data_IF_400135857691
#
_entry.id   IF_400135857691
#
_cell.length_a   1.000
_cell.length_b   1.000
_cell.length_c   1.000
_cell.angle_alpha   90.00
_cell.angle_beta   90.00
_cell.angle_gamma   90.00
#
_symmetry.space_group_name_H-M   'P 1'
#
loop_
_entity.id
_entity.type
_entity.pdbx_description
1 polymer ?
#
# COMPACT_ATOMS: atom_id res chain seq x y z
N UNK A 1 5.23 -9.82 -7.50
CA UNK A 1 4.45 -8.99 -6.45
C UNK A 1 3.47 -9.64 -5.78
N UNK A 2 3.79 -9.86 -4.58
CA UNK A 2 3.12 -10.27 -3.63
C UNK A 2 2.21 -9.32 -2.66
N UNK A 3 0.67 -9.66 -3.02
CA UNK A 3 -0.05 -8.48 -1.88
C UNK A 3 -1.21 -9.77 -2.07
N UNK A 4 -2.35 -9.04 -0.98
CA UNK A 4 -3.54 -9.91 -0.40
C UNK A 4 -4.80 -9.25 -1.53
N UNK A 5 -4.47 -8.31 -2.24
CA UNK A 5 -5.62 -7.93 -3.06
C UNK A 5 -5.59 -8.77 -4.13
N UNK A 6 -4.67 -9.24 -4.54
CA UNK A 6 -4.29 -10.26 -5.68
C UNK A 6 -5.07 -11.98 -5.72
N UNK A 7 -5.17 -12.28 -4.51
CA UNK A 7 -5.72 -13.03 -3.41
C UNK A 7 -7.19 -12.79 -3.18
N UNK A 8 -7.68 -11.53 -3.13
CA UNK A 8 -9.15 -11.10 -3.65
C UNK A 8 -9.81 -11.37 -5.08
N UNK A 9 -8.69 -10.78 -5.49
CA UNK A 9 -9.27 -10.85 -7.73
C UNK A 9 -9.18 -11.87 -7.78
N UNK A 10 -8.17 -13.43 -7.52
CA UNK A 10 -8.70 -14.64 -7.36
C UNK A 10 -9.76 -14.86 -6.80
N UNK A 11 -10.13 -14.86 -5.52
CA UNK A 11 -11.46 -15.11 -5.26
C UNK A 11 -13.00 -14.79 -6.10
N UNK A 12 -12.84 -13.60 -6.39
CA UNK A 12 -13.79 -13.02 -7.22
C UNK A 12 -14.19 -13.89 -8.51
N UNK A 13 -12.54 -14.10 -9.78
CA UNK A 13 -12.14 -14.72 -10.82
C UNK A 13 -12.94 -16.28 -10.61
N UNK A 14 -12.32 -16.81 -9.42
CA UNK A 14 -13.31 -18.22 -9.34
C UNK A 14 -14.42 -18.42 -8.95
N UNK A 15 -15.35 -17.22 -8.65
CA UNK A 15 -16.31 -17.02 -8.38
C UNK A 15 -17.46 -16.77 -9.72
N UNK A 16 -18.46 -16.24 -9.73
CA UNK A 16 -19.76 -16.19 -10.53
C UNK A 16 -19.14 -14.91 -11.65
N UNK A 17 -18.23 -14.50 -11.25
CA UNK A 17 -18.07 -13.33 -12.45
C UNK A 17 -17.17 -13.79 -13.39
N UNK A 18 -16.49 -14.93 -13.27
CA UNK A 18 -15.35 -15.18 -13.80
C UNK A 18 -14.13 -14.77 -14.42
N UNK A 19 -13.59 -14.33 -15.61
CA UNK A 19 -12.79 -13.78 -16.01
C UNK A 19 -13.02 -12.41 -16.27
N UNK A 20 -13.71 -11.56 -15.65
CA UNK A 20 -13.71 -10.23 -14.91
C UNK A 20 -13.94 -10.00 -13.67
N UNK A 21 -14.02 -11.33 -12.52
CA UNK A 21 -13.86 -10.97 -11.44
C UNK A 21 -13.34 -10.00 -10.44
N UNK A 22 -12.07 -9.60 -11.01
CA UNK A 22 -10.65 -9.63 -10.60
C UNK A 22 -10.91 -7.63 -10.51
N UNK A 23 -11.79 -7.25 -11.38
CA UNK A 23 -12.45 -5.76 -11.56
C UNK A 23 -12.81 -5.41 -10.17
N UNK A 24 -13.45 -6.18 -9.45
CA UNK A 24 -14.31 -6.02 -8.08
C UNK A 24 -13.46 -5.98 -7.00
N UNK A 25 -11.95 -7.00 -7.07
CA UNK A 25 -11.85 -6.46 -5.89
C UNK A 25 -10.97 -5.33 -5.47
N UNK A 26 -10.62 -4.31 -6.41
CA UNK A 26 -10.45 -2.72 -5.52
C UNK A 26 -11.80 -2.27 -5.20
N UNK A 27 -13.30 -2.17 -6.08
CA UNK A 27 -14.21 -1.60 -5.71
C UNK A 27 -14.96 -2.38 -4.20
N UNK A 28 -14.51 -3.69 -3.89
CA UNK A 28 -15.00 -4.67 -2.73
C UNK A 28 -14.56 -4.02 -1.68
N UNK A 29 -12.78 -3.55 -1.27
CA UNK A 29 -12.21 -2.47 -0.70
C UNK A 29 -12.59 -0.93 -0.45
N UNK A 30 -12.78 -0.40 -1.50
CA UNK A 30 -13.27 0.79 -1.09
C UNK A 30 -14.65 0.69 -0.99
N UNK A 31 -15.31 -0.18 -0.91
CA UNK A 31 -17.21 -0.27 -0.46
C UNK A 31 -16.49 -0.03 1.17
N UNK A 32 -15.74 -1.49 1.41
CA UNK A 32 -15.89 -1.54 3.01
C UNK A 32 -14.99 -0.11 3.89
N UNK A 33 -13.73 0.27 3.14
CA UNK A 33 -13.94 1.50 3.23
C UNK A 33 -14.59 3.06 3.56
N UNK A 34 -15.62 2.86 2.40
CA UNK A 34 -16.61 4.31 2.91
C UNK A 34 -17.81 2.91 3.69
N UNK A 35 -17.84 2.24 4.01
CA UNK A 35 -18.60 1.96 5.27
C UNK A 35 -18.12 2.52 6.60
N UNK A 36 -16.64 2.35 6.45
CA UNK A 36 -16.10 2.78 7.98
C UNK A 36 -16.06 4.15 7.77
N UNK A 37 -15.79 5.16 7.03
CA UNK A 37 -15.90 6.25 6.79
C UNK A 37 -17.52 6.92 7.38
N UNK A 38 -18.62 6.01 6.85
CA UNK A 38 -20.03 6.53 6.91
C UNK A 38 -19.93 6.06 8.47
N UNK A 39 -19.48 4.96 9.29
CA UNK A 39 -20.06 4.72 10.42
C UNK A 39 -19.18 5.87 11.34
N UNK A 40 -17.99 6.26 11.12
CA UNK A 40 -17.45 7.21 11.44
C UNK A 40 -18.16 8.82 11.54
N UNK A 41 -18.53 8.82 10.22
CA UNK A 41 -19.42 10.44 10.18
C UNK A 41 -20.67 10.18 11.05
N UNK A 42 -21.77 8.89 10.83
CA UNK A 42 -22.78 8.55 11.62
C UNK A 42 -22.43 9.10 13.53
N UNK A 43 -21.35 8.67 13.80
CA UNK A 43 -20.76 8.88 15.42
C UNK A 43 -20.63 10.13 15.83
N UNK A 44 -20.14 10.92 14.17
CA UNK A 44 -20.25 12.85 15.35
C UNK A 44 -21.64 13.61 15.54
N UNK A 45 -22.43 12.56 14.80
CA UNK A 45 -24.02 13.19 15.79
C UNK A 45 -24.45 12.49 17.24
N UNK A 46 -23.72 11.83 17.68
CA UNK A 46 -23.98 11.31 19.15
C UNK A 46 -22.78 11.04 19.98
N UNK A 47 -21.68 11.18 19.91
CA UNK A 47 -20.38 10.85 20.48
C UNK A 47 -19.27 11.67 20.15
N UNK A 48 -18.35 12.20 21.00
CA UNK A 48 -17.42 12.77 20.76
C UNK A 48 -16.45 12.31 19.14
N UNK A 49 -16.06 13.05 18.77
CA UNK A 49 -15.21 12.61 16.94
C UNK A 49 -14.68 11.73 17.25
N UNK A 50 -13.54 11.34 18.60
CA UNK A 50 -12.67 9.65 18.70
C UNK A 50 -11.21 10.16 17.78
N UNK A 51 -10.42 10.12 18.37
CA UNK A 51 -8.90 11.01 17.15
C UNK A 51 -8.47 10.22 16.17
N UNK A 52 -8.74 8.85 15.96
CA UNK A 52 -8.82 8.06 14.70
C UNK A 52 -9.47 8.52 13.47
N UNK A 53 -10.65 9.07 14.31
CA UNK A 53 -11.73 9.40 13.30
C UNK A 53 -11.08 10.51 11.86
N UNK A 54 -10.16 11.31 12.41
CA UNK A 54 -9.73 12.45 11.42
C UNK A 54 -9.13 12.04 10.36
N UNK A 55 -8.00 10.95 10.47
CA UNK A 55 -7.10 10.05 9.27
C UNK A 55 -8.60 9.68 8.54
N UNK A 56 -9.24 9.16 9.04
CA UNK A 56 -10.35 8.39 8.35
C UNK A 56 -11.24 9.13 7.39
N UNK A 57 -11.45 10.70 8.26
CA UNK A 57 -12.79 11.03 7.62
C UNK A 57 -12.26 12.11 6.44
N UNK A 58 -11.01 12.21 6.54
CA UNK A 58 -10.19 13.33 5.59
C UNK A 58 -9.73 12.68 4.57
N UNK A 59 -9.01 11.45 4.82
CA UNK A 59 -8.25 10.57 3.84
C UNK A 59 -8.63 9.61 3.37
N UNK A 60 -10.20 8.57 3.44
CA UNK A 60 -10.91 8.16 2.85
C UNK A 60 -11.30 8.92 1.81
N UNK A 61 -12.53 10.04 1.50
CA UNK A 61 -12.41 10.97 0.28
C UNK A 61 -11.49 10.98 -0.65
N UNK A 62 -10.30 11.94 -0.37
CA UNK A 62 -9.13 11.86 -0.92
C UNK A 62 -8.85 10.79 -1.48
N UNK A 63 -8.05 10.02 -1.33
CA UNK A 63 -7.99 8.57 -2.16
C UNK A 63 -9.04 7.92 -2.90
N UNK A 64 -10.47 8.33 -2.48
CA UNK A 64 -11.51 7.42 -2.84
C UNK A 64 -11.69 9.03 -4.57
N UNK A 65 -11.26 9.97 -4.42
CA UNK A 65 -11.12 10.76 -5.59
C UNK A 65 -10.31 10.71 -6.29
N UNK A 66 -8.92 10.30 -5.54
CA UNK A 66 -7.63 9.91 -6.47
C UNK A 66 -8.07 8.51 -7.22
N UNK A 67 -8.70 7.98 -6.79
CA UNK A 67 -9.23 6.09 -7.02
C UNK A 67 -10.05 7.05 -8.61
N UNK A 68 -10.84 7.49 -8.53
CA UNK A 68 -12.20 7.81 -9.49
C UNK A 68 -11.23 9.02 -10.53
N UNK A 69 -10.19 9.56 -10.10
CA UNK A 69 -9.26 9.88 -11.19
C UNK A 69 -8.89 9.06 -12.13
N UNK A 70 -8.83 8.15 -12.12
CA UNK A 70 -8.19 7.27 -12.62
C UNK A 70 -8.88 5.73 -12.72
N UNK A 71 -10.30 5.76 -13.27
CA UNK A 71 -10.81 4.33 -12.30
C UNK A 71 -10.46 3.16 -13.10
N UNK A 72 -10.11 3.17 -14.42
CA UNK A 72 -9.11 2.30 -15.24
C UNK A 72 -8.34 1.62 -14.63
N UNK A 73 -7.52 2.19 -13.80
CA UNK A 73 -6.22 1.99 -13.10
C UNK A 73 -6.43 1.51 -11.78
N UNK A 74 -7.02 2.42 -10.97
CA UNK A 74 -7.74 2.42 -10.06
C UNK A 74 -8.72 1.43 -9.02
N UNK A 75 -10.04 1.32 -10.03
CA UNK A 75 -11.08 0.97 -9.36
C UNK A 75 -11.66 -0.15 -10.42
N UNK A 76 -10.85 -0.67 -11.65
CA UNK A 76 -11.20 -1.42 -12.64
C UNK A 76 -10.10 -2.89 -13.09
N UNK A 77 -8.57 -2.26 -12.06
CA UNK A 77 -7.72 -3.01 -12.39
C UNK A 77 -7.66 -3.38 -11.11
N UNK A 78 -6.36 -5.01 -10.97
CA UNK A 78 -6.60 -5.24 -9.31
C UNK A 78 -5.25 -4.37 -8.94
N UNK A 79 -4.59 -3.46 -9.11
CA UNK A 79 -3.46 -2.80 -8.38
C UNK A 79 -3.71 -2.36 -6.96
N UNK A 80 -2.41 -2.40 -6.74
CA UNK A 80 -2.93 -2.82 -4.86
C UNK A 80 -2.81 -1.41 -4.35
N UNK A 81 -2.54 -0.37 -5.45
CA UNK A 81 -2.02 1.02 -4.75
C UNK A 81 -3.30 1.83 -4.18
N UNK A 82 -4.52 1.59 -4.81
CA UNK A 82 -5.33 2.69 -3.88
C UNK A 82 -5.47 1.47 -2.61
N UNK A 83 -6.52 0.75 -2.85
CA UNK A 83 -6.48 -0.69 -1.91
C UNK A 83 -5.35 -0.36 -0.31
N UNK A 84 -4.16 -0.81 -0.96
CA UNK A 84 -2.89 -0.60 -0.09
C UNK A 84 -3.05 0.92 0.45
N UNK A 85 -3.30 2.27 0.01
CA UNK A 85 -3.84 3.14 0.73
C UNK A 85 -5.12 3.32 1.86
N UNK A 86 -6.03 3.05 1.29
CA UNK A 86 -7.20 2.87 2.47
C UNK A 86 -6.99 2.15 3.16
N UNK A 87 -6.45 0.97 2.83
CA UNK A 87 -6.37 -0.07 4.16
C UNK A 87 -5.23 0.79 5.21
N UNK A 88 -4.25 1.24 4.71
CA UNK A 88 -3.04 2.23 5.63
C UNK A 88 -3.68 3.00 6.08
N UNK A 89 -4.15 3.68 5.90
CA UNK A 89 -5.27 5.28 6.11
C UNK A 89 -6.49 5.12 7.63
N UNK A 90 -6.93 3.83 7.15
CA UNK A 90 -7.93 2.88 8.29
C UNK A 90 -7.08 2.65 9.42
N UNK A 91 -6.20 1.68 9.00
CA UNK A 91 -5.39 0.96 9.64
C UNK A 91 -4.62 2.54 11.09
N UNK A 92 -4.33 3.50 10.08
CA UNK A 92 -3.55 4.31 10.78
C UNK A 92 -4.56 5.24 11.68
N UNK A 93 -5.57 5.16 11.17
CA UNK A 93 -7.19 5.87 12.41
C UNK A 93 -6.91 5.02 13.85
N UNK A 94 -7.38 3.35 13.16
CA UNK A 94 -7.37 2.52 14.49
C UNK A 94 -6.00 2.30 15.78
N UNK A 95 -4.63 2.25 14.81
CA UNK A 95 -3.56 2.94 15.93
C UNK A 95 -3.26 4.29 16.36
N UNK A 96 -4.37 5.47 16.03
CA UNK A 96 -4.16 6.95 16.75
C UNK A 96 -5.16 6.53 18.22
N UNK A 97 -6.85 6.47 17.40
CA UNK A 97 -7.88 5.95 18.64
C UNK A 97 -7.28 4.83 19.58
N UNK A 98 -6.19 3.37 19.30
CA UNK A 98 -5.90 3.31 20.93
C UNK A 98 -4.28 3.92 21.19
N UNK A 99 -3.63 4.84 20.57
CA UNK A 99 -2.92 5.48 21.16
C UNK A 99 -3.34 6.65 22.76
N UNK A 100 -4.30 7.10 22.39
CA UNK A 100 -4.94 8.51 23.23
C UNK A 100 -5.90 7.77 23.58
N UNK A 101 -6.90 6.43 23.25
CA UNK A 101 -7.55 5.51 24.18
C UNK A 101 -7.47 3.85 24.68
N UNK A 102 -6.20 4.35 25.03
CA UNK A 102 -5.34 2.40 25.06
C UNK A 102 -6.48 1.07 25.16
N UNK A 103 -7.64 0.92 24.72
CA UNK A 103 -8.84 0.16 25.45
C UNK A 103 -8.52 -1.38 24.45
N UNK A 104 -8.76 -2.12 24.97
CA UNK A 104 -8.81 -3.50 24.69
C UNK A 104 -9.53 -3.91 23.50
N UNK A 105 -10.51 -2.77 23.01
CA UNK A 105 -11.11 -2.88 21.28
C UNK A 105 -9.86 -2.07 20.68
N UNK A 106 -9.37 -1.14 20.96
CA UNK A 106 -9.03 -0.68 19.82
C UNK A 106 -7.42 -1.25 19.23
N UNK A 107 -6.73 -2.06 20.49
CA UNK A 107 -5.51 -2.29 20.63
C UNK A 107 -5.50 -3.89 19.60
N UNK A 108 -7.10 -3.88 19.23
CA UNK A 108 -7.22 -5.79 18.41
C UNK A 108 -7.61 -4.51 17.06
N UNK A 109 -8.72 -3.87 16.90
CA UNK A 109 -8.65 -3.11 15.90
C UNK A 109 -7.01 -2.43 15.28
N UNK A 110 -6.01 -2.00 16.12
CA UNK A 110 -4.75 -1.68 15.52
C UNK A 110 -4.04 -2.88 15.31
N UNK A 111 -4.15 -3.38 15.81
CA UNK A 111 -3.44 -4.87 15.59
C UNK A 111 -3.87 -6.23 13.94
N UNK A 112 -4.80 -5.97 14.11
CA UNK A 112 -5.64 -6.64 12.89
C UNK A 112 -5.53 -5.81 11.73
N UNK A 113 -6.32 -4.34 11.52
CA UNK A 113 -6.09 -3.32 10.59
C UNK A 113 -4.53 -3.68 10.40
N UNK A 114 -3.07 -3.37 11.09
CA UNK A 114 -2.06 -2.98 10.91
C UNK A 114 -1.66 -4.26 9.77
N UNK A 115 -2.25 -5.27 10.63
CA UNK A 115 -1.54 -6.40 10.38
C UNK A 115 -2.35 -6.52 8.55
N UNK A 116 -3.65 -6.45 8.12
CA UNK A 116 -3.86 -6.16 6.90
C UNK A 116 -3.59 -5.61 6.02
N UNK A 117 -3.08 -4.31 6.36
CA UNK A 117 -2.12 -3.34 5.98
C UNK A 117 -0.72 -3.61 5.35
N UNK A 118 -0.22 -4.14 6.37
CA UNK A 118 0.92 -4.94 5.69
C UNK A 118 1.40 -6.31 4.86
N UNK A 119 -0.25 -7.08 4.99
CA UNK A 119 -0.74 -8.14 3.43
C UNK A 119 -0.80 -7.79 2.27
N UNK A 120 -1.30 -5.88 2.47
CA UNK A 120 -1.68 -5.27 1.04
C UNK A 120 -0.13 -4.51 0.78
N UNK A 121 0.97 -4.13 1.58
CA UNK A 121 2.04 -3.52 1.44
C UNK A 121 2.88 -3.47 1.92
N UNK A 122 3.90 -4.36 2.18
CA UNK A 122 5.10 -4.93 2.86
C UNK A 122 5.33 -3.24 3.62
N UNK A 123 5.29 -2.47 3.39
CA UNK A 123 5.78 -1.13 4.02
C UNK A 123 5.27 -0.32 5.66
N UNK A 124 3.79 -1.22 5.26
CA UNK A 124 3.12 -1.17 6.69
C UNK A 124 3.18 -1.89 7.90
N UNK A 125 4.11 -2.97 7.59
CA UNK A 125 5.03 -3.69 8.44
C UNK A 125 5.47 -2.48 9.94
N UNK A 126 6.47 -1.50 9.35
CA UNK A 126 6.34 -0.03 10.44
C UNK A 126 5.33 0.20 11.51
N UNK A 127 3.72 0.42 10.94
CA UNK A 127 3.06 0.26 11.51
C UNK A 127 2.67 -1.06 12.66
N UNK A 128 2.34 -1.81 12.16
CA UNK A 128 2.10 -2.99 12.83
C UNK A 128 3.30 -3.11 13.92
N UNK A 129 4.31 -2.92 13.65
CA UNK A 129 5.68 -2.81 14.66
C UNK A 129 5.05 -1.69 16.00
N UNK A 130 5.06 -0.50 15.22
CA UNK A 130 4.30 0.33 16.54
C UNK A 130 3.00 -0.22 16.96
N UNK A 131 1.93 -0.46 16.56
CA UNK A 131 0.94 -1.07 16.98
C UNK A 131 1.81 -2.23 18.37
N UNK A 132 2.57 -2.84 17.73
CA UNK A 132 2.77 -3.88 18.98
C UNK A 132 3.90 -3.27 19.92
N UNK A 133 4.23 -2.34 19.92
CA UNK A 133 5.41 -1.72 21.02
C UNK A 133 3.97 -0.97 21.47
N UNK A 134 3.52 -0.29 20.94
CA UNK A 134 2.46 0.48 21.80
C UNK A 134 1.65 -0.96 23.07
N UNK A 135 1.40 -1.85 22.71
CA UNK A 135 0.69 -2.55 23.36
C UNK A 135 1.34 -3.32 23.85
N UNK A 136 2.75 -3.55 24.21
CA UNK A 136 3.84 -3.77 24.95
C UNK A 136 4.25 -2.47 26.14
N UNK A 137 4.46 -1.45 25.52
CA UNK A 137 4.50 -0.21 26.90
C UNK A 137 3.57 0.07 27.70
N UNK A 138 2.59 0.23 26.77
CA UNK A 138 0.96 0.21 27.43
C UNK A 138 1.27 -1.01 28.44
N UNK A 139 0.95 -2.02 28.33
CA UNK A 139 0.70 -3.07 29.36
C UNK A 139 1.91 -2.85 30.44
N UNK A 140 3.10 -3.13 29.97
CA UNK A 140 4.25 -2.79 30.86
C UNK A 140 4.17 -1.40 32.14
N UNK A 141 3.38 -0.78 31.46
CA UNK A 141 2.65 0.99 32.34
C UNK A 141 1.66 0.58 33.09
N UNK A 142 0.82 -0.37 33.32
CA UNK A 142 -0.64 -1.27 33.92
C UNK A 142 -1.54 -0.24 33.38
N UNK A 143 -1.07 0.62 31.83
CA UNK A 143 -2.06 1.55 31.35
C UNK A 143 -2.77 0.30 30.89
N UNK A 144 -2.92 -0.45 29.81
CA UNK A 144 -3.84 -1.45 29.54
C UNK A 144 -3.76 -2.95 30.09
N UNK A 145 -4.81 -2.97 31.09
CA UNK A 145 -5.57 -4.04 31.42
C UNK A 145 -5.64 -5.03 31.22
N UNK A 146 -4.84 -5.90 29.54
CA UNK A 146 -5.17 -7.11 28.96
C UNK A 146 -4.46 -8.11 29.16
N UNK A 147 -4.76 -9.04 30.17
CA UNK A 147 -3.59 -10.33 30.14
C UNK A 147 -2.85 -10.67 28.51
N UNK A 148 -1.84 -11.20 28.75
CA UNK A 148 -0.76 -11.80 27.68
C UNK A 148 -2.20 -12.57 27.03
N UNK A 149 -2.79 -13.86 27.75
CA UNK A 149 -3.52 -15.01 26.68
C UNK A 149 -4.89 -13.88 25.63
N UNK A 150 -5.79 -12.94 26.43
CA UNK A 150 -6.28 -12.01 25.78
C UNK A 150 -5.65 -11.57 24.70
N UNK A 151 -5.08 -10.71 24.51
CA UNK A 151 -3.69 -9.68 23.75
C UNK A 151 -3.80 -11.20 22.73
N UNK A 152 -2.89 -12.08 22.99
CA UNK A 152 -3.21 -13.00 22.09
C UNK A 152 -4.03 -13.56 20.83
N UNK A 153 -5.20 -14.15 22.16
CA UNK A 153 -6.56 -14.70 21.44
C UNK A 153 -7.43 -13.64 20.70
N UNK A 154 -6.30 -12.01 20.71
CA UNK A 154 -7.29 -10.95 19.71
C UNK A 154 -6.46 -10.97 18.22
N UNK A 155 -5.03 -11.00 18.85
CA UNK A 155 -3.89 -10.66 17.93
C UNK A 155 -4.07 -11.87 17.16
N UNK A 156 -4.65 -12.74 17.49
CA UNK A 156 -4.72 -14.46 16.54
C UNK A 156 -5.10 -13.82 14.94
N UNK A 157 -6.33 -13.38 14.52
CA UNK A 157 -6.45 -13.39 13.55
C UNK A 157 -5.47 -12.24 12.32
N UNK A 158 -4.69 -11.65 13.00
CA UNK A 158 -3.73 -10.66 12.71
C UNK A 158 -2.66 -11.44 12.06
N UNK A 159 -2.03 -12.37 13.49
CA UNK A 159 -1.17 -13.25 13.38
C UNK A 159 -1.75 -14.20 12.04
N UNK A 160 -2.61 -14.87 12.09
CA UNK A 160 -3.15 -16.23 11.01
C UNK A 160 -3.01 -15.50 9.70
N UNK A 161 -3.53 -14.14 9.39
CA UNK A 161 -3.59 -13.39 7.89
C UNK A 161 -2.32 -13.12 7.37
N UNK A 162 -1.11 -12.78 8.47
CA UNK A 162 0.15 -12.98 7.96
C UNK A 162 0.82 -13.87 8.12
N UNK A 163 0.62 -15.10 8.69
CA UNK A 163 0.95 -16.81 8.33
C UNK A 163 0.49 -17.07 7.08
N UNK A 164 -0.98 -16.91 6.48
CA UNK A 164 -1.20 -17.47 5.53
C UNK A 164 -0.47 -16.54 3.92
N UNK A 165 -0.49 -15.14 4.14
CA UNK A 165 0.42 -14.60 3.53
C UNK A 165 1.79 -14.81 3.30
N UNK A 166 2.19 -14.85 3.99
CA UNK A 166 3.49 -15.15 4.14
C UNK A 166 3.86 -16.71 3.92
N UNK A 167 3.06 -18.18 3.92
CA UNK A 167 3.15 -19.08 3.79
C UNK A 167 2.83 -19.79 2.25
N UNK A 168 1.79 -18.66 2.06
CA UNK A 168 1.20 -18.48 0.07
C UNK A 168 2.12 -17.51 -0.45
N UNK A 169 3.47 -16.94 0.05
CA UNK A 169 4.16 -16.20 -0.88
C UNK A 169 5.29 -16.79 -0.97
N UNK A 170 5.55 -17.37 0.47
CA UNK A 170 6.91 -18.78 0.40
C UNK A 170 6.33 -19.85 -0.62
N UNK A 171 5.41 -20.50 -0.61
CA UNK A 171 5.23 -21.77 -1.71
C UNK A 171 5.35 -21.11 -2.95
N UNK A 172 4.81 -19.89 -3.23
CA UNK A 172 4.89 -19.42 -4.88
C UNK A 172 6.44 -19.16 -4.83
N UNK A 173 7.42 -18.06 -4.43
CA UNK A 173 8.35 -17.92 -4.85
C UNK A 173 9.91 -17.80 -4.07
N UNK A 174 9.33 -18.97 -3.10
CA UNK A 174 10.41 -18.94 -2.04
C UNK A 174 10.79 -18.18 -0.78
N UNK A 175 9.86 -16.74 -0.85
CA UNK A 175 10.32 -16.10 0.00
C UNK A 175 9.18 -15.41 0.69
N UNK A 176 9.07 -15.69 1.78
CA UNK A 176 8.02 -14.75 2.45
C UNK A 176 6.87 -13.15 2.49
N UNK A 177 8.53 -12.20 1.63
CA UNK A 177 8.00 -11.44 0.99
C UNK A 177 8.61 -10.74 0.18
N UNK A 178 8.24 -11.16 -1.02
CA UNK A 178 8.69 -10.82 -2.30
C UNK A 178 8.76 -9.12 -2.93
N UNK A 179 9.89 -8.44 -3.25
CA UNK A 179 11.49 -9.01 -3.34
C UNK A 179 12.27 -8.74 -2.11
N UNK A 180 11.96 -9.20 -1.10
CA UNK A 180 13.25 -8.90 -0.08
C UNK A 180 13.89 -10.22 -0.32
N UNK A 181 15.00 -10.06 -0.11
CA UNK A 181 16.10 -11.47 -0.55
C UNK A 181 16.52 -12.34 0.85
N UNK A 182 15.38 -12.31 1.52
CA UNK A 182 15.26 -13.36 2.67
C UNK A 182 14.78 -14.18 2.73
N UNK A 183 15.25 -15.26 2.19
CA UNK A 183 14.75 -16.54 1.97
C UNK A 183 14.33 -17.35 2.79
N UNK A 184 13.54 -18.02 3.20
CA UNK A 184 13.36 -19.08 4.45
C UNK A 184 14.04 -20.18 4.38
N UNK A 185 14.15 -21.19 3.25
CA UNK A 185 14.74 -22.19 2.99
C UNK A 185 15.21 -22.60 1.47
N UNK A 186 16.27 -23.13 1.26
CA UNK A 186 17.20 -23.39 -0.31
C UNK A 186 15.84 -24.57 -0.67
N UNK A 187 14.76 -24.10 -1.00
CA UNK A 187 14.05 -24.90 -1.60
C UNK A 187 14.71 -24.76 -3.15
N UNK A 188 14.25 -25.81 -3.86
CA UNK A 188 14.58 -26.25 -5.32
C UNK A 188 13.77 -25.16 -6.66
N UNK A 189 12.47 -24.82 -6.35
CA UNK A 189 11.72 -24.16 -6.97
C UNK A 189 11.78 -22.16 -6.49
N UNK A 190 12.73 -22.59 -5.11
CA UNK A 190 12.66 -21.21 -5.16
C UNK A 190 13.44 -19.94 -6.29
N UNK A 191 12.72 -18.99 -6.30
CA UNK A 191 13.35 -17.99 -7.43
C UNK A 191 15.03 -17.52 -7.17
N UNK A 192 15.41 -17.83 -7.88
CA UNK A 192 17.08 -17.82 -7.32
C UNK A 192 16.91 -16.22 -6.76
N UNK A 193 18.15 -16.34 -5.66
CA UNK A 193 18.48 -15.08 -5.09
C UNK A 193 19.46 -14.11 -5.70
N UNK A 194 19.81 -13.99 -6.81
CA UNK A 194 20.70 -13.39 -7.63
C UNK A 194 19.22 -12.74 -8.78
N UNK A 195 18.29 -13.26 -9.14
CA UNK A 195 17.20 -12.82 -9.94
C UNK A 195 16.51 -11.92 -8.68
N UNK A 196 16.32 -12.27 -7.22
CA UNK A 196 15.74 -11.24 -6.67
C UNK A 196 15.97 -10.35 -6.15
N UNK A 197 17.69 -10.27 -6.08
CA UNK A 197 18.72 -9.05 -5.85
C UNK A 197 18.30 -7.74 -6.95
N UNK A 198 18.11 -8.24 -8.47
CA UNK A 198 18.15 -7.83 -9.59
C UNK A 198 16.75 -7.29 -9.63
N UNK A 199 16.01 -7.71 -9.31
CA UNK A 199 14.26 -7.16 -9.62
C UNK A 199 14.39 -6.22 -8.37
N UNK A 200 14.48 -6.34 -7.41
CA UNK A 200 14.54 -5.31 -6.01
C UNK A 200 15.64 -3.96 -6.65
N UNK A 201 16.72 -4.01 -7.22
CA UNK A 201 17.29 -3.34 -7.79
C UNK A 201 17.15 -2.48 -9.08
N UNK A 202 16.37 -3.07 -9.98
CA UNK A 202 15.38 -2.39 -10.52
C UNK A 202 13.99 -2.07 -10.14
N UNK A 203 13.66 -2.08 -8.79
CA UNK A 203 12.20 -1.48 -8.34
C UNK A 203 12.81 -0.11 -7.94
N UNK A 204 13.37 -0.13 -7.28
CA UNK A 204 14.47 0.67 -6.47
C UNK A 204 14.80 2.20 -7.21
N UNK A 205 15.97 1.61 -8.69
CA UNK A 205 16.08 2.59 -9.53
C UNK A 205 14.90 2.67 -10.38
N UNK A 206 13.53 2.20 -10.32
CA UNK A 206 12.87 2.41 -11.23
C UNK A 206 11.96 3.87 -10.73
N UNK A 207 11.87 3.56 -9.62
CA UNK A 207 11.07 4.00 -8.56
C UNK A 207 11.99 5.82 -8.40
N UNK A 208 13.19 5.59 -8.59
CA UNK A 208 14.21 7.06 -8.31
C UNK A 208 14.22 7.36 -9.98
N UNK A 209 14.50 6.78 -10.96
CA UNK A 209 14.55 6.92 -12.30
C UNK A 209 14.57 6.33 -13.16
N UNK A 210 12.72 6.36 -13.44
CA UNK A 210 12.79 5.45 -14.71
C UNK A 210 13.54 5.30 -15.86
N UNK A 211 14.10 3.87 -16.42
CA UNK A 211 14.43 3.60 -17.62
C UNK A 211 16.00 3.64 -17.98
N UNK A 212 16.45 3.96 -16.54
CA UNK A 212 18.15 3.74 -16.52
C UNK A 212 18.63 2.66 -15.34
N UNK A 213 19.87 2.19 -15.91
CA UNK A 213 20.24 0.73 -15.05
C UNK A 213 20.69 0.95 -13.71
N UNK A 214 20.25 0.09 -12.82
CA UNK A 214 20.25 0.22 -11.26
C UNK A 214 21.92 0.90 -10.99
N UNK A 215 22.80 0.28 -12.03
CA UNK A 215 24.32 1.06 -11.60
C UNK A 215 24.35 1.96 -11.56
N UNK A 216 23.74 3.10 -12.59
CA UNK A 216 23.44 4.63 -12.36
C UNK A 216 22.95 5.35 -11.56
N UNK A 217 21.40 4.49 -11.54
CA UNK A 217 20.79 5.13 -10.58
C UNK A 217 20.70 4.99 -9.36
N UNK A 218 21.28 4.06 -8.44
CA UNK A 218 21.51 3.60 -7.14
C UNK A 218 22.92 4.53 -6.71
N UNK A 219 24.18 4.62 -7.40
CA UNK A 219 25.02 4.91 -7.26
C UNK A 219 25.25 6.64 -6.31
N UNK A 220 24.96 7.11 -6.14
CA UNK A 220 24.34 8.44 -5.84
C UNK A 220 22.63 9.05 -5.33
N UNK A 221 23.04 10.56 -5.56
CA UNK A 221 21.85 11.29 -5.23
C UNK A 221 21.25 12.04 -6.24
N UNK A 222 21.87 11.71 -7.94
CA UNK A 222 21.72 12.52 -8.89
C UNK A 222 20.65 12.84 -9.53
N UNK A 223 19.87 10.94 -9.01
CA UNK A 223 18.17 11.37 -9.90
C UNK A 223 17.39 12.33 -8.71
N UNK A 224 17.56 12.51 -7.89
CA UNK A 224 16.67 13.58 -6.68
C UNK A 224 16.15 14.72 -7.45
N UNK A 225 16.91 15.53 -7.67
CA UNK A 225 16.42 16.92 -8.17
C UNK A 225 15.27 16.70 -9.39
N UNK A 226 15.81 15.61 -10.77
CA UNK A 226 14.72 15.03 -11.72
C UNK A 226 13.50 14.42 -11.15
N UNK A 227 13.61 13.75 -10.22
CA UNK A 227 12.71 12.67 -9.03
C UNK A 227 11.81 13.75 -8.71
N UNK A 228 12.17 14.94 -8.14
CA UNK A 228 11.83 15.47 -7.80
C UNK A 228 10.75 16.52 -8.48
N UNK A 229 10.97 17.16 -9.27
CA UNK A 229 10.45 17.65 -10.93
C UNK A 229 9.46 17.19 -11.36
N UNK A 230 10.06 15.91 -11.45
CA UNK A 230 8.75 14.76 -12.34
C UNK A 230 7.67 14.37 -10.92
N UNK A 231 7.88 14.48 -9.44
CA UNK A 231 6.99 13.66 -8.91
C UNK A 231 5.97 14.97 -7.75
N UNK A 232 6.55 16.23 -7.80
CA UNK A 232 6.06 17.01 -6.72
C UNK A 232 4.76 17.52 -7.22
N UNK A 233 4.23 17.33 -8.93
CA UNK A 233 3.21 17.56 -8.98
C UNK A 233 2.12 16.46 -8.67
N UNK A 234 2.05 15.44 -8.65
CA UNK A 234 1.36 14.33 -7.81
C UNK A 234 1.19 14.69 -6.27
N UNK A 235 2.12 14.87 -5.94
CA UNK A 235 2.16 14.88 -4.44
C UNK A 235 1.52 16.53 -3.98
N UNK A 236 0.91 17.43 -4.29
CA UNK A 236 0.57 18.82 -4.14
C UNK A 236 -0.70 18.80 -3.48
N UNK A 237 -1.67 17.96 -3.92
CA UNK A 237 -2.66 17.80 -3.12
C UNK A 237 -1.89 17.09 -1.18
N UNK A 238 -1.26 16.24 -1.54
CA UNK A 238 -1.02 15.60 0.35
C UNK A 238 -0.62 17.74 0.88
N UNK A 239 0.44 18.11 -0.02
CA UNK A 239 1.47 19.24 0.45
C UNK A 239 0.46 20.35 0.80
N UNK A 240 -1.12 20.09 -0.24
CA UNK A 240 -2.07 21.28 0.23
C UNK A 240 -3.10 20.92 1.55
N UNK A 241 -2.75 19.47 2.08
CA UNK A 241 -3.84 19.24 2.90
C UNK A 241 -2.95 19.21 4.07
N UNK A 242 -1.29 18.94 4.02
CA UNK A 242 -0.29 19.64 4.77
C UNK A 242 -0.35 20.77 5.24
N UNK A 243 -0.01 21.46 4.53
CA UNK A 243 0.14 23.07 4.26
C UNK A 243 -0.95 23.97 5.48
N UNK A 244 -2.33 23.33 4.79
CA UNK A 244 -3.94 23.54 5.25
C UNK A 244 -3.87 23.11 6.83
N UNK A 245 -3.29 21.79 7.04
CA UNK A 245 -3.37 21.40 8.73
C UNK A 245 -2.41 22.13 9.47
N UNK A 246 -1.43 22.57 9.12
CA UNK A 246 -0.50 23.54 9.48
C UNK A 246 -1.04 24.81 9.98
N UNK A 247 -1.64 25.43 8.78
CA UNK A 247 -2.29 27.15 9.23
C UNK A 247 -2.89 26.91 9.85
N UNK A 248 -3.93 25.58 10.12
CA UNK A 248 -5.14 25.56 11.22
C UNK A 248 -4.82 25.29 12.65
N UNK A 249 -3.12 24.84 12.71
CA UNK A 249 -2.40 24.21 13.95
C UNK A 249 -2.09 25.74 14.37
N UNK A 250 -1.16 26.61 13.15
CA UNK A 250 -0.73 27.85 14.10
C UNK A 250 -1.74 29.08 14.21
N UNK A 251 -2.68 28.55 13.62
CA UNK A 251 -4.18 29.79 14.03
C UNK A 251 -4.51 28.99 15.65
N UNK A 252 -4.62 27.99 15.69
CA UNK A 252 -5.32 27.77 16.94
C UNK A 252 -4.56 27.52 18.06
N UNK A 253 -3.05 28.15 17.43
CA UNK A 253 -2.02 27.87 19.28
C UNK A 253 -1.94 29.27 19.06
N UNK A 254 -2.32 30.56 18.25
CA UNK A 254 -2.51 31.93 18.62
C UNK A 254 -3.57 32.07 19.84
N UNK A 255 -4.54 31.75 19.59
CA UNK A 255 -5.88 31.22 20.30
C UNK A 255 -5.78 30.80 21.37
N UNK A 256 -4.04 30.36 22.32
CA UNK A 256 -4.29 29.15 23.48
C UNK A 256 -5.10 27.82 23.13
N UNK A 257 -5.59 27.11 22.41
CA UNK A 257 -6.48 26.30 21.48
C UNK A 257 -5.59 24.85 21.58
N UNK A 258 -4.36 25.14 21.70
CA UNK A 258 -3.65 24.00 21.32
C UNK A 258 -2.33 23.08 22.34
N UNK A 259 -2.73 22.19 22.86
CA UNK A 259 -2.07 21.57 23.79
C UNK A 259 -0.69 20.34 23.12
N UNK A 260 0.42 20.69 22.57
CA UNK A 260 1.06 19.90 22.23
C UNK A 260 1.60 19.19 23.37
N UNK A 261 0.85 17.70 23.24
CA UNK A 261 1.29 16.30 24.18
C UNK A 261 1.93 15.30 23.60
N UNK A 262 2.94 14.67 24.42
CA UNK A 262 3.33 13.19 23.87
C UNK A 262 2.81 12.87 23.20
N UNK A 263 1.60 12.65 22.69
CA UNK A 263 0.86 11.43 22.77
C UNK A 263 0.66 12.13 21.05
N UNK A 264 0.60 13.88 20.72
CA UNK A 264 0.30 13.69 19.35
C UNK A 264 1.64 14.47 18.77
N UNK A 265 2.52 14.51 19.90
CA UNK A 265 3.95 14.34 19.08
C UNK A 265 4.13 12.35 18.69
N UNK A 266 3.89 11.36 19.51
CA UNK A 266 4.54 10.16 18.67
C UNK A 266 3.28 9.88 17.59
N UNK A 267 1.80 10.24 17.57
CA UNK A 267 1.01 10.22 16.38
C UNK A 267 2.12 11.06 15.43
N UNK A 268 2.23 12.00 15.01
CA UNK A 268 3.17 12.49 13.84
C UNK A 268 4.37 11.44 13.73
N UNK A 269 4.94 11.03 14.44
CA UNK A 269 6.25 10.51 14.21
C UNK A 269 5.70 8.62 13.95
N UNK A 270 5.02 8.23 14.03
CA UNK A 270 4.07 7.18 13.68
C UNK A 270 3.58 7.12 12.03
N UNK A 271 3.21 8.48 11.82
CA UNK A 271 2.89 8.86 10.19
C UNK A 271 4.22 8.97 9.56
N UNK A 272 5.26 9.32 10.03
CA UNK A 272 6.29 10.03 9.58
C UNK A 272 7.17 8.48 9.18
N UNK A 273 7.03 7.66 9.83
CA UNK A 273 8.05 6.42 9.64
C UNK A 273 8.09 5.98 8.92
N UNK A 274 6.80 5.77 7.78
CA UNK A 274 6.43 4.67 7.04
C UNK A 274 6.87 5.59 5.53
N UNK A 275 7.04 6.89 5.87
CA UNK A 275 7.35 7.69 4.56
C UNK A 275 8.80 7.86 4.35
N UNK A 276 9.64 8.00 5.78
CA UNK A 276 11.17 7.65 5.67
C UNK A 276 11.53 6.33 5.20
N UNK A 277 10.62 5.26 5.79
CA UNK A 277 10.95 3.76 5.04
C UNK A 277 10.82 3.76 3.47
N UNK A 278 9.94 4.57 2.81
CA UNK A 278 9.31 4.64 1.58
C UNK A 278 10.32 5.30 1.07
N UNK A 279 10.66 6.44 1.06
CA UNK A 279 11.56 7.35 0.72
C UNK A 279 13.19 7.11 0.18
N UNK A 280 13.47 5.89 1.31
CA UNK A 280 14.77 5.08 1.35
C UNK A 280 14.52 3.65 0.18
N UNK A 281 13.39 3.24 0.50
CA UNK A 281 12.90 1.88 -0.46
C UNK A 281 12.73 2.11 -2.49
N UNK A 282 11.90 2.68 -2.05
CA UNK A 282 10.69 3.14 -3.55
C UNK A 282 9.56 4.26 -3.46
N UNK A 283 10.99 5.14 -3.85
CA UNK A 283 9.97 6.80 -3.50
C UNK A 283 8.91 6.88 -4.93
N UNK A 284 8.26 6.08 -5.28
CA UNK A 284 7.16 6.23 -6.09
C UNK A 284 6.12 6.74 -5.79
N UNK A 285 5.22 7.68 -6.11
CA UNK A 285 4.32 8.11 -5.09
C UNK A 285 3.02 7.47 -5.07
N UNK A 286 2.68 6.69 -5.87
CA UNK A 286 1.35 5.67 -5.84
C UNK A 286 1.90 4.53 -4.63
N UNK A 287 2.82 4.38 -4.47
CA UNK A 287 3.51 3.56 -3.07
C UNK A 287 3.37 3.94 -1.74
N UNK A 288 3.28 5.63 -1.83
CA UNK A 288 2.87 6.46 -0.44
C UNK A 288 1.51 6.88 0.15
N UNK A 289 0.49 6.95 -1.34
CA UNK A 289 -0.50 7.51 -1.36
C UNK A 289 -0.96 7.46 0.53
N UNK A 290 -1.15 5.87 1.22
CA UNK A 290 -2.03 6.49 2.75
C UNK A 290 -0.83 6.62 3.37
N UNK A 291 0.70 6.81 3.45
CA UNK A 291 1.07 7.05 4.40
C UNK A 291 0.67 8.79 4.40
N UNK A 292 1.28 9.17 2.82
CA UNK A 292 0.72 10.82 2.95
C UNK A 292 -0.45 10.94 3.27
N UNK A 293 -1.57 10.59 2.79
CA UNK A 293 -3.17 11.26 3.70
C UNK A 293 -2.45 10.53 4.70
N UNK A 294 -1.95 10.15 5.67
CA UNK A 294 -2.14 9.78 7.47
C UNK A 294 -1.29 11.22 7.33
N UNK A 295 -0.21 11.15 7.02
CA UNK A 295 0.84 12.17 7.65
C UNK A 295 0.68 13.97 7.49
N UNK A 296 -0.01 13.87 6.30
CA UNK A 296 -0.63 15.15 5.94
C UNK A 296 -2.09 16.05 7.02
N UNK A 297 -2.46 14.79 7.53
CA UNK A 297 -3.77 15.11 8.40
C UNK A 297 -3.02 15.03 9.59
N UNK A 298 -1.78 13.96 10.10
CA UNK A 298 -1.63 14.78 11.70
C UNK A 298 -0.94 15.74 12.54
N UNK A 299 -0.94 16.97 11.98
CA UNK A 299 -0.64 18.10 12.70
C UNK A 299 -2.23 18.22 13.39
N UNK A 300 -3.15 17.81 12.75
CA UNK A 300 -4.40 17.82 13.19
C UNK A 300 -4.89 17.16 14.95
N UNK A 301 -4.01 16.90 15.26
CA UNK A 301 -4.13 16.21 16.11
C UNK A 301 -3.59 16.75 17.56
N UNK A 302 -3.36 17.78 17.37
CA UNK A 302 -2.34 18.69 18.65
C UNK A 302 -3.83 19.80 18.44
N UNK A 303 -4.71 20.25 17.75
CA UNK A 303 -6.10 21.21 18.27
C UNK A 303 -6.73 20.07 19.21
N UNK A 304 -7.08 19.03 18.94
CA UNK A 304 -7.92 17.84 20.03
C UNK A 304 -7.71 18.21 21.42
N UNK A 305 -6.67 18.54 21.36
CA UNK A 305 -6.10 18.13 23.06
C UNK A 305 -6.22 19.67 23.91
N UNK A 306 -6.29 20.81 23.40
CA UNK A 306 -6.90 22.20 23.87
C UNK A 306 -8.58 21.65 24.03
N UNK A 307 -9.16 21.64 23.38
CA UNK A 307 -10.41 21.36 23.53
C UNK A 307 -11.03 20.68 24.72
N UNK A 308 -10.44 19.75 25.34
CA UNK A 308 -10.50 18.82 26.13
C UNK A 308 -10.51 19.61 27.90
N UNK A 309 -10.20 21.04 27.77
CA UNK A 309 -10.47 22.08 28.79
C UNK A 309 -11.69 22.92 28.75
N UNK A 310 -12.42 22.44 27.47
CA UNK A 310 -13.34 23.94 27.33
C UNK A 310 -14.46 23.24 26.46
N UNK A 311 -14.58 22.30 27.02
CA UNK A 311 -15.49 21.44 25.79
C UNK A 311 -17.01 21.84 25.18
N UNK A 312 -17.61 22.67 26.02
CA UNK A 312 -18.99 23.28 25.41
C UNK A 312 -18.81 23.95 24.37
N UNK A 313 -18.04 24.69 23.99
CA UNK A 313 -18.03 25.70 22.30
C UNK A 313 -17.06 25.31 21.34
N UNK A 314 -16.47 24.55 21.84
CA UNK A 314 -14.93 24.45 20.21
C UNK A 314 -15.45 23.06 19.65
N UNK A 315 -16.35 22.11 20.25
CA UNK A 315 -16.57 21.20 19.18
C UNK A 315 -17.56 21.21 18.32
N UNK A 316 -18.42 21.98 17.82
CA UNK A 316 -19.02 22.62 16.56
C UNK A 316 -18.23 23.29 15.58
N UNK A 317 -17.50 24.02 16.30
CA UNK A 317 -16.49 24.73 15.49
C UNK A 317 -15.72 23.82 14.86
N UNK A 318 -15.23 22.86 15.17
CA UNK A 318 -14.24 21.98 15.02
C UNK A 318 -14.34 20.97 13.90
N UNK A 319 -16.06 20.17 14.12
CA UNK A 319 -16.40 19.76 13.18
C UNK A 319 -16.77 20.24 12.14
N UNK A 320 -17.37 21.71 11.77
CA UNK A 320 -17.98 21.81 10.99
C UNK A 320 -16.43 22.74 9.97
N UNK A 321 -15.20 22.95 10.79
CA UNK A 321 -13.96 22.76 10.10
C UNK A 321 -13.15 21.48 9.38
N UNK A 322 -13.13 20.75 9.91
CA UNK A 322 -13.07 19.11 9.62
C UNK A 322 -13.99 18.47 8.46
N UNK A 323 -15.07 18.87 8.04
CA UNK A 323 -16.48 18.33 7.72
C UNK A 323 -16.06 19.22 6.50
N UNK A 324 -15.95 20.82 6.77
CA UNK A 324 -15.84 21.77 5.73
C UNK A 324 -14.52 21.28 4.82
N UNK A 325 -13.21 21.49 5.73
CA UNK A 325 -12.29 21.02 5.24
C UNK A 325 -12.34 19.78 4.62
N UNK A 326 -12.41 18.35 4.56
CA UNK A 326 -13.07 17.00 3.81
C UNK A 326 -13.81 17.63 3.19
N UNK A 327 -15.03 18.28 2.59
CA UNK A 327 -15.57 18.58 1.68
C UNK A 327 -14.71 19.49 0.46
N UNK A 328 -13.65 20.28 1.22
CA UNK A 328 -13.40 21.10 0.43
C UNK A 328 -12.26 20.04 -0.40
N UNK A 329 -11.60 19.71 0.47
CA UNK A 329 -10.32 18.62 -0.30
C UNK A 329 -10.67 17.59 -1.04
N UNK A 330 -12.08 16.96 -1.01
CA UNK A 330 -12.55 16.32 -1.71
C UNK A 330 -13.70 17.24 -2.82
N UNK A 331 -13.92 18.73 -3.01
CA UNK A 331 -14.13 19.28 -4.63
C UNK A 331 -12.89 19.85 -5.03
N UNK A 332 -12.13 20.22 -4.50
CA UNK A 332 -10.36 20.28 -5.06
C UNK A 332 -10.41 19.46 -5.73
N UNK A 333 -10.11 17.88 -5.10
CA UNK A 333 -9.49 16.67 -5.59
C UNK A 333 -10.71 16.67 -6.84
N UNK A 334 -11.76 16.27 -6.65
CA UNK A 334 -12.93 16.28 -7.83
C UNK A 334 -12.15 17.51 -8.93
N UNK A 335 -12.30 18.59 -8.30
CA UNK A 335 -12.14 19.89 -9.42
C UNK A 335 -10.97 19.89 -10.83
N UNK A 336 -9.71 19.68 -9.57
CA UNK A 336 -8.50 19.51 -10.29
C UNK A 336 -8.58 17.64 -11.15
N UNK A 337 -9.21 16.86 -11.13
CA UNK A 337 -8.86 15.51 -11.13
C UNK A 337 -10.36 16.17 -12.72
N UNK A 338 -11.22 16.70 -12.90
CA UNK A 338 -12.63 16.65 -13.41
C UNK A 338 -11.69 17.41 -14.85
N UNK A 339 -10.85 18.91 -14.48
CA UNK A 339 -10.21 19.72 -15.60
C UNK A 339 -9.38 18.69 -16.17
N UNK A 340 -8.88 17.79 -15.83
CA UNK A 340 -8.05 16.56 -16.79
C UNK A 340 -9.01 15.73 -17.34
N UNK A 341 -10.04 15.11 -16.97
CA UNK A 341 -10.40 14.07 -17.29
C UNK A 341 -11.41 14.14 -18.46
N UNK A 342 -11.39 15.76 -19.25
CA UNK A 342 -11.83 15.97 -20.21
C UNK A 342 -10.85 14.98 -21.51
N UNK A 343 -9.73 14.55 -21.11
CA UNK A 343 -9.62 13.63 -21.68
C UNK A 343 -9.27 12.09 -21.37
N UNK A 344 -10.24 11.68 -20.86
CA UNK A 344 -11.18 10.40 -20.20
C UNK A 344 -12.51 9.97 -20.52
N UNK A 345 -12.39 9.34 -21.10
CA UNK A 345 -13.76 9.09 -22.41
C UNK A 345 -14.55 8.66 -21.32
N UNK A 346 -15.82 8.52 -21.76
CA UNK A 346 -17.11 8.02 -21.29
C UNK A 346 -16.81 6.86 -20.13
N UNK A 347 -17.82 6.01 -19.37
CA UNK A 347 -17.71 5.62 -18.28
C UNK A 347 -17.74 3.64 -18.96
N UNK A 348 -17.94 3.46 -20.30
CA UNK A 348 -17.86 2.53 -21.31
C UNK A 348 -15.66 2.35 -20.95
N UNK A 349 -15.11 3.28 -20.84
CA UNK A 349 -13.88 2.74 -20.54
C UNK A 349 -13.32 2.39 -19.57
N UNK A 350 -14.69 2.20 -18.85
CA UNK A 350 -14.44 0.78 -17.20
C UNK A 350 -14.17 -0.26 -17.91
N UNK A 351 -14.40 -0.38 -19.12
CA UNK A 351 -13.95 -1.91 -19.95
C UNK A 351 -12.44 -1.35 -20.41
N UNK A 352 -11.78 -1.51 -19.75
CA UNK A 352 -10.17 -1.41 -19.69
C UNK A 352 -10.29 -2.92 -20.59
N UNK A 353 -9.88 -3.04 -21.82
CA UNK A 353 -9.78 -4.67 -22.29
C UNK A 353 -8.85 -5.72 -21.87
N UNK A 354 -8.93 -6.72 -22.19
CA UNK A 354 -7.94 -7.69 -20.90
C UNK A 354 -7.20 -7.28 -22.16
N UNK A 355 -5.74 -7.26 -21.84
CA UNK A 355 -4.59 -6.69 -22.30
C UNK A 355 -4.07 -8.09 -23.14
N UNK A 356 -4.06 -8.68 -24.10
CA UNK A 356 -3.61 -9.64 -24.54
C UNK A 356 -2.26 -9.23 -24.83
N UNK A 357 -1.38 -9.39 -23.64
CA UNK A 357 -0.02 -8.61 -24.25
C UNK A 357 0.41 -10.00 -25.48
N UNK A 358 1.17 -9.21 -26.36
CA UNK A 358 2.01 -10.06 -27.72
C UNK A 358 3.15 -10.78 -26.46
N UNK A 359 2.91 -12.13 -27.18
CA UNK A 359 4.03 -13.34 -26.68
C UNK A 359 4.62 -13.77 -27.59
N UNK A 360 6.13 -13.76 -27.64
CA UNK A 360 7.38 -14.71 -28.05
C UNK A 360 6.91 -16.13 -27.99
N UNK A 361 6.24 -17.35 -28.73
CA UNK A 361 6.60 -18.70 -28.29
C UNK A 361 7.97 -19.06 -27.85
N UNK A 362 7.85 -19.65 -26.96
CA UNK A 362 9.45 -20.26 -26.48
C UNK A 362 9.20 -21.52 -26.66
N UNK A 363 10.25 -22.30 -26.74
CA UNK A 363 10.74 -23.88 -27.39
C UNK A 363 10.16 -24.87 -26.03
N UNK A 364 9.82 -25.47 -25.91
CA UNK A 364 9.74 -27.05 -25.39
C UNK A 364 10.62 -27.53 -24.74
N UNK A 365 9.99 -27.15 -23.27
CA UNK A 365 10.09 -27.46 -21.71
C UNK A 365 9.35 -28.87 -21.39
N UNK A 366 10.53 -30.20 -21.88
CA UNK A 366 9.67 -31.76 -21.69
C UNK A 366 8.05 -31.75 -22.09
N UNK A 367 7.75 -31.03 -22.86
CA UNK A 367 6.40 -31.09 -23.38
C UNK A 367 5.52 -29.67 -23.46
N UNK A 368 5.82 -29.03 -22.78
CA UNK A 368 4.94 -28.22 -22.20
C UNK A 368 5.83 -26.60 -23.22
N UNK A 369 4.94 -25.86 -24.00
CA UNK A 369 5.15 -24.82 -24.31
C UNK A 369 5.18 -23.39 -22.77
N UNK A 370 6.64 -22.55 -23.01
CA UNK A 370 7.07 -21.29 -22.21
C UNK A 370 6.53 -20.55 -22.84
N UNK A 371 5.88 -19.38 -22.47
CA UNK A 371 5.53 -18.51 -23.54
C UNK A 371 6.68 -17.34 -22.62
N UNK A 372 6.84 -16.26 -23.34
CA UNK A 372 7.68 -14.83 -22.87
C UNK A 372 6.74 -13.53 -23.57
N UNK A 373 7.28 -12.62 -22.46
CA UNK A 373 6.56 -11.06 -23.23
C UNK A 373 7.23 -11.16 -24.59
N UNK A 374 6.76 -10.62 -25.48
CA UNK A 374 7.43 -9.59 -26.79
C UNK A 374 8.56 -8.97 -26.09
N UNK A 375 9.08 -8.76 -27.00
CA UNK A 375 11.02 -7.66 -26.45
C UNK A 375 10.30 -6.24 -26.16
N UNK A 376 9.31 -5.97 -26.33
CA UNK A 376 8.12 -4.65 -26.61
C UNK A 376 7.88 -4.41 -24.89
N UNK A 377 7.55 -5.88 -24.21
CA UNK A 377 6.82 -5.80 -22.58
C UNK A 377 7.50 -6.13 -21.43
N UNK A 378 7.07 -6.42 -20.63
CA UNK A 378 7.64 -6.89 -19.69
C UNK A 378 7.08 -7.95 -18.61
N UNK A 379 5.45 -7.62 -19.41
CA UNK A 379 4.54 -8.90 -18.38
C UNK A 379 3.97 -9.69 -19.13
N UNK A 380 3.59 -10.78 -18.34
CA UNK A 380 3.25 -12.34 -18.57
C UNK A 380 1.21 -11.91 -18.49
N UNK A 381 0.62 -10.59 -17.73
CA UNK A 381 -0.75 -10.78 -18.27
C UNK A 381 -1.13 -12.09 -17.13
N UNK A 382 -1.89 -12.52 -17.60
CA UNK A 382 -2.76 -13.63 -17.90
C UNK A 382 -2.30 -14.73 -18.12
N UNK A 383 -1.32 -15.39 -18.77
CA UNK A 383 -1.40 -15.97 -19.54
C UNK A 383 -0.30 -17.53 -18.69
N UNK A 384 -0.67 -18.36 -18.58
CA UNK A 384 0.01 -19.72 -17.97
C UNK A 384 1.14 -20.08 -18.14
N UNK A 385 1.51 -20.32 -17.81
CA UNK A 385 3.57 -21.11 -18.17
C UNK A 385 4.06 -19.86 -19.21
N UNK A 386 4.10 -18.54 -18.70
CA UNK A 386 4.50 -17.22 -18.52
C UNK A 386 5.61 -16.64 -17.78
N UNK A 387 6.87 -16.36 -18.59
CA UNK A 387 7.71 -16.06 -17.38
C UNK A 387 8.68 -14.79 -18.33
N UNK A 388 8.93 -13.66 -17.58
CA UNK A 388 10.02 -12.64 -18.30
C UNK A 388 11.44 -13.10 -18.10
N UNK A 389 11.63 -14.24 -17.65
CA UNK A 389 12.89 -14.33 -17.25
C UNK A 389 13.14 -16.01 -17.93
N UNK A 390 13.87 -16.21 -18.52
CA UNK A 390 14.08 -17.61 -18.74
C UNK A 390 15.87 -18.65 -18.00
N UNK A 391 15.33 -19.60 -17.34
CA UNK A 391 16.26 -20.11 -16.62
C UNK A 391 16.83 -21.00 -17.27
N UNK A 392 18.19 -21.48 -17.22
CA UNK A 392 18.63 -22.31 -18.25
C UNK A 392 18.70 -23.52 -17.16
N UNK A 393 18.69 -24.82 -17.80
CA UNK A 393 18.20 -26.23 -17.06
C UNK A 393 16.63 -26.15 -16.22
N UNK A 394 16.25 -25.33 -16.63
CA UNK A 394 14.19 -25.27 -16.00
C UNK A 394 13.90 -26.86 -16.59
N UNK A 395 13.41 -27.83 -15.43
CA UNK A 395 12.55 -28.71 -15.49
C UNK A 395 11.14 -27.97 -15.04
N UNK A 396 10.25 -29.36 -16.04
CA UNK A 396 9.00 -29.21 -15.39
C UNK A 396 8.36 -30.58 -14.57
N UNK A 397 8.23 -30.48 -13.27
CA UNK A 397 7.81 -32.13 -12.46
C UNK A 397 6.38 -31.53 -12.73
N UNK A 398 5.67 -32.76 -13.30
CA UNK A 398 4.20 -32.78 -13.21
C UNK A 398 3.88 -33.47 -12.30
N UNK A 399 4.52 -34.40 -11.23
CA UNK A 399 4.09 -35.18 -10.75
C UNK A 399 3.17 -34.70 -9.25
N UNK A 400 3.56 -33.57 -8.88
CA UNK A 400 3.30 -32.80 -7.86
C UNK A 400 1.84 -32.11 -8.11
N UNK A 401 1.03 -32.08 -9.42
CA UNK A 401 -0.01 -31.12 -9.04
C UNK A 401 0.40 -29.70 -9.57
N UNK A 402 1.55 -29.12 -9.11
CA UNK A 402 2.03 -28.01 -9.11
C UNK A 402 3.67 -27.88 -9.41
N UNK A 403 3.91 -27.48 -10.91
CA UNK A 403 5.35 -27.60 -11.47
C UNK A 403 6.31 -26.77 -10.40
N UNK A 404 7.21 -27.73 -10.34
CA UNK A 404 8.48 -27.76 -9.43
C UNK A 404 9.39 -27.42 -10.78
N UNK A 405 9.97 -26.21 -10.60
CA UNK A 405 11.23 -25.83 -11.55
C UNK A 405 12.73 -26.35 -10.95
N UNK A 406 12.58 -27.69 -10.86
CA UNK A 406 14.08 -28.14 -10.60
C UNK A 406 15.34 -27.57 -11.74
N UNK A 407 16.51 -27.50 -10.81
CA UNK A 407 18.15 -27.10 -10.82
C UNK A 407 18.86 -28.68 -10.93
N UNK A 408 19.41 -28.41 -11.56
CA UNK A 408 20.53 -29.48 -12.11
C UNK A 408 21.00 -28.48 -12.84
N UNK A 409 22.55 -28.10 -12.38
CA UNK A 409 23.67 -28.56 -11.72
C UNK A 409 24.22 -27.47 -10.82
N UNK A 410 24.40 -27.12 -9.82
CA UNK A 410 25.47 -26.59 -9.18
C UNK A 410 27.25 -26.40 -9.50
N UNK A 411 27.29 -27.65 -10.30
CA UNK A 411 29.35 -27.37 -11.04
C UNK A 411 29.53 -26.58 -11.86
N UNK A 412 28.71 -26.03 -12.67
CA UNK A 412 29.17 -25.59 -14.56
C UNK A 412 29.33 -24.01 -13.87
N UNK A 413 29.83 -23.47 -12.95
CA UNK A 413 29.82 -22.03 -13.01
C UNK A 413 28.76 -21.01 -13.37
N UNK A 414 28.66 -19.62 -12.80
CA UNK A 414 27.92 -18.87 -12.97
C UNK A 414 26.83 -18.88 -13.97
N UNK A 415 25.64 -18.60 -13.90
CA UNK A 415 24.57 -19.26 -15.71
C UNK A 415 24.73 -17.75 -16.11
N UNK A 416 25.38 -17.56 -17.29
CA UNK A 416 25.66 -15.78 -18.09
C UNK A 416 23.89 -15.55 -18.19
N UNK A 417 23.21 -15.09 -17.44
CA UNK A 417 21.96 -14.32 -17.47
C UNK A 417 21.82 -13.41 -18.31
N UNK A 418 21.84 -13.76 -19.52
CA UNK A 418 21.52 -12.66 -20.34
C UNK A 418 19.92 -12.27 -20.23
N UNK A 419 19.64 -11.16 -19.48
CA UNK A 419 18.13 -10.68 -19.43
C UNK A 419 17.43 -10.71 -20.93
N UNK A 420 16.31 -10.71 -21.37
CA UNK A 420 15.94 -10.30 -22.80
C UNK A 420 15.94 -9.08 -22.92
N UNK A 421 16.66 -8.74 -23.95
CA UNK A 421 17.55 -7.44 -24.01
C UNK A 421 16.20 -6.57 -23.95
N UNK A 422 16.86 -5.64 -22.73
CA UNK A 422 15.60 -4.31 -22.98
C UNK A 422 16.25 -3.12 -23.57
N UNK A 423 16.58 -3.57 -24.94
CA UNK A 423 16.22 -2.77 -25.94
C UNK A 423 14.80 -1.91 -26.11
N UNK A 424 15.26 -0.63 -24.74
CA UNK A 424 13.81 -0.07 -25.06
C UNK A 424 14.75 1.38 -26.17
N UNK A 425 14.39 1.36 -26.89
CA UNK A 425 14.19 2.75 -27.72
C UNK A 425 13.61 3.38 -27.18
N UNK A 426 13.60 5.17 -27.60
CA UNK A 426 13.00 5.95 -26.55
C UNK A 426 11.82 6.43 -27.36
N UNK A 427 10.62 5.42 -26.40
CA UNK A 427 9.52 6.07 -26.57
C UNK A 427 8.92 6.60 -25.27
N UNK A 428 9.13 8.21 -25.62
CA UNK A 428 7.99 8.71 -24.03
C UNK A 428 6.84 8.70 -24.51
N UNK A 429 6.10 7.95 -23.24
CA UNK A 429 4.66 8.65 -23.28
C UNK A 429 4.42 8.39 -22.10
#
# INVERSE_FOLDING_TARGET
>A
WHSSIFNVASLFENGTWQSDGFRLANGFIMTLAIIEWTRRLRRLTTVPLAPGSIPILMGVPVLIAIGLANPSYFVSSPSPDLCAALVAVVAFGYLIDFLFEPTKVHAVGALVLCGLAMTFRPINAVMLAAAVVLVVVLRRRGVLSVGAKAVFRFASPALLLIVAFWTHSTIVSGYPILPTPVQVSPFHWAVPPALIKNDLRWIESSAKKPGLSPDEVLGDWSWFPEWWSRTSGSYSVFFAVLTLSFVVLGVASRMDRVSVTRRSGIAVVIALLPIAVWFTAAPEPRFGFGQFAAASISPLFFLRLGADADASASEPVVRWLIGGAALLAASLTMGATFSQASVFGPLDSAKVPIVIMPLSELKDVNGTTILTPSPTGDQCGRVKWCTPYLIPGLRIDHRLGWIVVDRTDPSTGEPSWSPARHVREGGAR
#
